data_IF_416046726673
#
_entry.id   IF_416046726673
#
_cell.length_a   1.000
_cell.length_b   1.000
_cell.length_c   1.000
_cell.angle_alpha   90.00
_cell.angle_beta   90.00
_cell.angle_gamma   90.00
#
_symmetry.space_group_name_H-M   'P 1'
#
loop_
_entity.id
_entity.type
_entity.pdbx_description
1 polymer ?
#
# COMPACT_ATOMS: atom_id res chain seq x y z
N UNK A 1 18.09 11.90 36.92
CA UNK A 1 17.83 10.47 37.34
C UNK A 1 17.36 10.18 37.15
N UNK A 2 16.57 9.21 36.36
CA UNK A 2 15.71 7.64 35.80
C UNK A 2 16.78 7.76 34.32
N UNK A 3 17.26 6.55 34.18
CA UNK A 3 17.92 6.15 32.81
C UNK A 3 16.80 4.82 32.80
N UNK A 4 15.79 5.26 31.75
CA UNK A 4 14.73 4.53 31.55
C UNK A 4 15.74 2.91 30.73
N UNK A 5 16.09 2.08 31.16
CA UNK A 5 16.67 0.49 30.95
C UNK A 5 15.56 0.33 30.37
N UNK A 6 15.75 0.26 28.70
CA UNK A 6 14.63 -0.24 27.59
C UNK A 6 15.17 -1.78 28.22
N UNK A 7 14.18 -2.81 28.38
CA UNK A 7 13.96 -3.84 28.25
C UNK A 7 14.37 -4.58 26.90
N UNK A 8 15.28 -5.17 26.50
CA UNK A 8 15.79 -5.56 25.29
C UNK A 8 14.98 -6.89 25.15
N UNK A 9 13.90 -7.09 24.21
CA UNK A 9 12.95 -7.75 23.98
C UNK A 9 13.91 -9.07 23.32
N UNK A 10 14.34 -10.19 23.57
CA UNK A 10 14.97 -10.71 22.99
C UNK A 10 14.19 -11.08 21.22
N UNK A 11 15.04 -10.69 20.28
CA UNK A 11 14.10 -11.14 18.66
C UNK A 11 13.51 -12.66 19.20
N UNK A 12 12.66 -12.81 18.59
CA UNK A 12 12.34 -14.38 18.29
C UNK A 12 12.83 -15.21 16.85
N UNK A 13 13.76 -15.77 16.79
CA UNK A 13 14.54 -16.50 15.72
C UNK A 13 13.12 -18.11 15.41
N UNK A 14 13.67 -17.87 14.21
CA UNK A 14 12.90 -19.39 13.75
C UNK A 14 14.34 -20.72 13.86
N UNK A 15 14.24 -21.25 14.85
CA UNK A 15 15.30 -22.62 14.91
C UNK A 15 14.93 -24.03 14.77
N UNK A 16 13.76 -23.93 14.24
CA UNK A 16 13.09 -25.33 14.28
C UNK A 16 12.94 -25.78 12.60
N UNK A 17 12.46 -24.80 11.93
CA UNK A 17 12.34 -25.48 10.72
C UNK A 17 12.20 -23.85 9.77
N UNK A 18 12.11 -23.42 8.42
CA UNK A 18 11.86 -22.57 7.68
C UNK A 18 10.49 -22.33 8.21
N UNK A 19 10.54 -20.96 8.23
CA UNK A 19 9.25 -19.97 8.32
C UNK A 19 8.57 -19.48 7.08
N UNK A 20 7.13 -19.34 6.24
CA UNK A 20 6.61 -19.00 5.20
C UNK A 20 5.85 -17.88 5.35
N UNK A 21 5.93 -16.65 4.37
CA UNK A 21 5.02 -15.68 4.53
C UNK A 21 5.18 -15.38 3.17
N UNK A 22 4.12 -14.03 2.85
CA UNK A 22 4.20 -13.76 1.17
C UNK A 22 4.30 -11.93 1.75
N UNK A 23 4.52 -11.68 -0.10
CA UNK A 23 4.66 -10.49 0.23
C UNK A 23 3.29 -9.50 -0.09
N UNK A 24 3.57 -8.55 1.51
CA UNK A 24 2.44 -7.67 1.08
C UNK A 24 0.66 -8.01 0.64
N UNK A 25 0.49 -6.72 -0.81
CA UNK A 25 -0.29 -6.97 -1.13
C UNK A 25 -1.31 -8.30 -1.59
N UNK A 26 -2.75 -8.28 -1.06
CA UNK A 26 -3.38 -10.01 -1.84
C UNK A 26 -4.69 -9.50 -2.88
N UNK A 27 -5.25 -10.18 -3.63
CA UNK A 27 -6.12 -9.74 -3.99
C UNK A 27 -7.64 -9.29 -3.28
N UNK A 28 -7.92 -8.00 -3.79
CA UNK A 28 -9.06 -7.54 -3.02
C UNK A 28 -10.61 -7.84 -3.76
N UNK A 29 -11.39 -7.74 -2.65
CA UNK A 29 -12.95 -8.25 -3.32
C UNK A 29 -13.34 -6.96 -4.08
N UNK A 30 -14.14 -7.42 -5.46
CA UNK A 30 -14.51 -6.13 -6.14
C UNK A 30 -15.67 -4.95 -5.25
N UNK A 31 -15.95 -5.10 -3.89
CA UNK A 31 -16.66 -3.98 -3.16
C UNK A 31 -15.96 -3.58 -2.51
N UNK A 32 -14.39 -3.72 -2.05
CA UNK A 32 -13.39 -2.77 -1.43
C UNK A 32 -12.68 -2.44 -2.33
N UNK A 33 -12.38 -2.71 -3.49
CA UNK A 33 -11.54 -1.50 -4.49
C UNK A 33 -12.61 -0.62 -4.93
N UNK A 34 -13.78 -1.05 -4.96
CA UNK A 34 -14.97 0.17 -5.63
C UNK A 34 -15.16 1.34 -4.28
N UNK A 35 -14.60 0.94 -3.27
CA UNK A 35 -14.67 2.04 -2.29
C UNK A 35 -13.32 2.84 -1.96
N UNK A 36 -12.21 2.20 -1.98
CA UNK A 36 -11.01 2.63 -2.28
C UNK A 36 -11.46 3.42 -3.57
N UNK A 37 -11.41 3.38 -4.68
CA UNK A 37 -11.65 4.37 -6.03
C UNK A 37 -12.53 5.20 -5.27
N UNK A 38 -13.63 5.03 -4.81
CA UNK A 38 -14.66 6.35 -4.43
C UNK A 38 -13.41 7.65 -3.28
N UNK A 39 -12.96 6.76 -2.52
CA UNK A 39 -12.27 7.54 -1.70
C UNK A 39 -10.75 8.23 -1.97
N UNK A 40 -10.32 7.46 -3.28
CA UNK A 40 -9.68 8.68 -4.09
C UNK A 40 -10.19 9.37 -4.74
N UNK A 41 -11.18 9.52 -5.42
CA UNK A 41 -11.66 10.32 -6.15
C UNK A 41 -12.26 11.35 -5.38
N UNK A 42 -11.86 11.55 -3.94
CA UNK A 42 -13.08 12.29 -3.19
C UNK A 42 -14.30 12.29 -3.08
N UNK A 43 -14.87 11.43 -3.44
CA UNK A 43 -16.29 11.46 -2.95
C UNK A 43 -16.36 10.83 -1.46
N UNK A 44 -17.84 11.62 -1.24
CA UNK A 44 -18.48 11.12 -0.04
C UNK A 44 -18.06 9.93 0.13
N UNK A 45 -17.71 9.45 1.43
CA UNK A 45 -17.39 7.98 2.07
C UNK A 45 -18.42 7.81 3.32
N UNK A 46 -18.77 7.11 3.17
CA UNK A 46 -19.49 6.55 4.75
C UNK A 46 -17.85 5.79 5.55
N UNK A 47 -17.00 6.02 6.38
CA UNK A 47 -16.17 6.26 6.60
C UNK A 47 -16.14 4.88 8.00
N UNK A 48 -17.70 4.50 8.53
CA UNK A 48 -17.91 3.35 9.29
C UNK A 48 -18.52 1.97 7.98
N UNK A 49 -18.70 2.18 7.31
CA UNK A 49 -19.06 1.42 6.35
C UNK A 49 -17.40 0.56 5.50
N UNK A 50 -16.69 2.02 5.18
CA UNK A 50 -15.47 1.44 4.34
C UNK A 50 -14.31 0.90 5.57
N UNK A 51 -14.41 1.12 7.49
CA UNK A 51 -13.88 0.02 8.15
C UNK A 51 -14.02 -1.07 8.27
N UNK A 52 -15.58 -1.43 8.20
CA UNK A 52 -16.12 -2.33 8.20
C UNK A 52 -16.08 -3.18 7.33
N UNK A 53 -16.07 -2.97 6.24
CA UNK A 53 -15.73 -3.53 4.90
C UNK A 53 -14.25 -3.94 4.86
N UNK A 54 -13.22 -3.07 5.34
CA UNK A 54 -12.01 -3.44 5.53
C UNK A 54 -11.35 -4.66 6.57
N UNK A 55 -11.85 -4.43 7.64
CA UNK A 55 -11.91 -5.46 8.20
C UNK A 55 -12.67 -7.02 8.48
N UNK A 56 -13.76 -7.06 7.35
CA UNK A 56 -14.11 -8.30 7.11
C UNK A 56 -13.03 -8.77 5.54
N UNK A 57 -12.74 -7.82 4.83
CA UNK A 57 -11.80 -8.47 4.10
C UNK A 57 -10.55 -8.65 4.34
N UNK A 58 -9.95 -8.13 5.09
CA UNK A 58 -8.75 -8.56 6.04
C UNK A 58 -9.49 -10.08 6.55
N UNK A 59 -10.14 -10.52 7.38
CA UNK A 59 -10.69 -11.07 8.22
C UNK A 59 -10.29 -12.70 7.19
N UNK A 60 -11.12 -12.47 5.86
CA UNK A 60 -11.27 -13.37 4.75
C UNK A 60 -10.46 -13.68 3.89
N UNK A 61 -9.07 -13.01 4.14
CA UNK A 61 -7.50 -12.83 3.34
C UNK A 61 -6.78 -13.62 4.51
N UNK A 62 -7.17 -13.61 6.23
CA UNK A 62 -6.33 -14.04 7.06
C UNK A 62 -6.38 -15.62 7.41
N UNK A 63 -8.20 -15.81 7.01
CA UNK A 63 -8.76 -16.97 7.14
C UNK A 63 -7.95 -18.23 6.29
N UNK A 64 -7.77 -17.51 4.85
CA UNK A 64 -7.10 -18.19 3.61
C UNK A 64 -5.75 -18.62 3.92
N UNK A 65 -4.98 -17.60 4.56
CA UNK A 65 -3.51 -17.78 4.85
C UNK A 65 -3.31 -18.58 5.62
N UNK A 66 -3.91 -18.55 7.17
CA UNK A 66 -3.78 -19.66 7.98
C UNK A 66 -4.09 -21.12 7.38
N UNK A 67 -4.99 -21.11 6.68
CA UNK A 67 -5.45 -22.41 5.78
C UNK A 67 -4.93 -23.04 4.92
N UNK A 68 -4.11 -22.27 4.46
CA UNK A 68 -2.91 -22.37 3.31
C UNK A 68 -2.02 -22.77 4.04
N UNK A 69 -1.46 -22.88 5.45
CA UNK A 69 -0.23 -22.99 6.65
C UNK A 69 0.71 -21.97 6.30
N UNK A 70 0.20 -20.73 5.99
CA UNK A 70 1.53 -19.50 6.41
C UNK A 70 1.23 -19.25 7.78
N UNK A 71 3.03 -18.97 7.90
CA UNK A 71 3.71 -19.40 9.45
C UNK A 71 3.43 -17.51 9.87
N UNK A 72 3.61 -16.59 9.03
CA UNK A 72 3.55 -15.09 9.21
C UNK A 72 2.33 -14.60 8.68
N UNK A 73 1.71 -14.30 8.93
CA UNK A 73 0.18 -13.84 7.88
C UNK A 73 0.29 -12.22 7.77
N UNK A 74 -0.57 -11.75 6.84
CA UNK A 74 -0.10 -10.13 6.49
C UNK A 74 -1.52 -10.16 6.56
N UNK A 75 -2.18 -8.48 6.79
CA UNK A 75 -3.50 -7.46 6.13
C UNK A 75 -3.28 -8.17 4.91
N UNK A 76 -3.29 -8.48 3.92
CA UNK A 76 -3.09 -8.16 2.43
C UNK A 76 -3.34 -7.09 1.93
N UNK A 77 -3.02 -5.92 2.75
CA UNK A 77 -3.05 -4.46 2.41
C UNK A 77 -5.01 -4.21 1.92
N UNK A 78 -5.37 -4.90 2.15
CA UNK A 78 -6.59 -4.76 1.83
C UNK A 78 -8.09 -3.21 1.72
N UNK A 79 -7.15 -2.28 2.52
CA UNK A 79 -7.34 -1.26 2.59
C UNK A 79 -6.82 0.13 2.17
N UNK A 80 -5.98 -0.25 1.29
CA UNK A 80 -5.19 0.75 0.90
C UNK A 80 -4.74 0.74 -0.53
N UNK A 81 -4.72 2.03 -1.40
CA UNK A 81 -4.92 2.00 -2.99
C UNK A 81 -3.07 1.71 -3.05
N UNK A 82 -2.28 1.81 -2.85
CA UNK A 82 -1.15 1.46 -2.94
C UNK A 82 -0.38 2.02 -1.59
N UNK A 83 1.36 1.48 -1.82
CA UNK A 83 2.44 2.00 -0.58
C UNK A 83 2.57 3.56 -0.64
N UNK A 84 2.32 4.14 -1.83
CA UNK A 84 2.79 5.43 -2.19
C UNK A 84 1.47 6.70 -2.19
N UNK A 85 0.89 6.03 -2.86
CA UNK A 85 -0.54 6.96 -2.48
C UNK A 85 -1.04 6.67 -1.29
N UNK A 86 -1.35 5.80 -0.39
CA UNK A 86 -1.53 5.78 0.99
C UNK A 86 -1.09 6.91 1.79
N UNK A 87 0.09 7.18 1.70
CA UNK A 87 0.85 7.95 2.24
C UNK A 87 0.77 9.32 2.91
N UNK A 88 -0.04 9.80 1.76
CA UNK A 88 -1.42 11.56 1.68
C UNK A 88 -2.11 11.44 2.82
N UNK A 89 -2.85 10.66 2.54
CA UNK A 89 -3.74 9.85 3.81
C UNK A 89 -3.69 9.89 5.61
N UNK A 90 -1.92 9.88 5.96
CA UNK A 90 -1.44 9.93 7.29
C UNK A 90 -0.01 10.86 7.29
N UNK A 91 0.16 11.86 6.10
CA UNK A 91 1.18 12.45 6.63
C UNK A 91 1.01 14.12 6.13
N UNK A 92 0.73 14.36 6.62
CA UNK A 92 0.38 16.41 6.15
C UNK A 92 1.72 16.72 4.98
N UNK A 93 1.68 17.52 4.36
CA UNK A 93 2.56 18.03 3.67
C UNK A 93 2.60 17.92 2.46
N UNK A 94 2.28 16.04 2.35
CA UNK A 94 2.06 15.09 1.20
C UNK A 94 0.64 15.24 0.55
N UNK A 95 0.92 15.41 -1.07
CA UNK A 95 -0.28 15.27 -1.92
C UNK A 95 -0.21 15.10 -2.95
N UNK A 96 -0.95 14.63 -4.00
CA UNK A 96 -1.34 14.50 -5.87
C UNK A 96 -0.67 15.35 -6.20
N UNK A 97 0.98 15.32 -6.95
CA UNK A 97 2.13 16.50 -7.42
C UNK A 97 0.94 16.79 -8.88
N UNK A 98 0.73 18.26 -8.58
CA UNK A 98 -0.03 18.67 -10.12
C UNK A 98 0.37 18.72 -11.31
N UNK A 99 1.93 18.67 -11.32
CA UNK A 99 2.92 18.43 -12.64
C UNK A 99 2.73 17.40 -13.50
N UNK A 100 2.39 16.41 -12.41
CA UNK A 100 1.94 15.18 -13.58
C UNK A 100 0.58 15.36 -14.51
N UNK A 101 -0.16 16.74 -14.41
CA UNK A 101 -1.11 17.19 -15.78
C UNK A 101 -0.08 17.56 -16.74
N UNK A 102 0.95 18.38 -16.20
CA UNK A 102 1.44 18.79 -17.46
C UNK A 102 2.55 17.96 -18.06
N UNK A 103 3.44 17.07 -17.16
CA UNK A 103 4.75 16.46 -17.77
C UNK A 103 4.59 14.77 -17.78
N UNK A 104 3.23 14.31 -17.79
CA UNK A 104 2.71 13.38 -17.39
C UNK A 104 3.87 11.93 -17.07
N UNK A 105 4.28 11.23 -17.68
CA UNK A 105 4.74 9.91 -16.97
C UNK A 105 6.61 10.12 -17.03
N UNK A 106 6.53 11.82 -17.68
CA UNK A 106 7.99 12.21 -17.69
C UNK A 106 8.87 12.74 -16.41
N UNK A 107 7.74 12.68 -15.13
CA UNK A 107 8.69 12.94 -13.79
C UNK A 107 8.96 11.66 -13.25
N UNK A 108 9.06 10.41 -13.74
CA UNK A 108 9.50 9.02 -13.71
C UNK A 108 9.76 8.65 -14.89
N UNK A 109 10.79 9.01 -15.34
CA UNK A 109 11.88 8.82 -16.69
C UNK A 109 12.63 6.91 -15.56
N UNK A 110 12.50 6.26 -15.52
CA UNK A 110 13.05 5.21 -15.51
C UNK A 110 14.27 5.47 -16.02
N UNK A 111 15.55 4.72 -15.48
CA UNK A 111 17.00 5.14 -16.36
C UNK A 111 16.47 4.00 -17.41
N UNK A 112 16.50 3.02 -17.41
CA UNK A 112 15.78 2.07 -18.50
C UNK A 112 15.09 2.66 -19.50
N UNK A 113 14.52 3.35 -19.76
CA UNK A 113 13.62 4.59 -20.43
C UNK A 113 14.78 4.71 -21.25
N UNK A 114 15.56 6.09 -21.00
CA UNK A 114 16.60 6.39 -21.63
C UNK A 114 17.45 5.30 -22.50
N UNK A 115 17.77 4.19 -21.56
CA UNK A 115 18.67 3.14 -22.51
C UNK A 115 17.75 2.34 -23.26
N UNK A 116 16.85 1.62 -23.64
CA UNK A 116 15.53 1.18 -24.32
C UNK A 116 14.27 2.07 -24.48
N UNK A 117 14.60 2.70 -25.47
CA UNK A 117 13.46 3.47 -25.90
C UNK A 117 12.29 2.15 -26.68
N UNK A 118 12.98 1.47 -26.99
CA UNK A 118 12.04 0.60 -27.73
C UNK A 118 10.89 -0.40 -26.75
N UNK A 119 11.61 -0.41 -25.72
CA UNK A 119 10.80 -1.13 -24.59
C UNK A 119 9.58 -0.52 -24.39
N UNK A 120 8.44 -0.13 -25.11
CA UNK A 120 6.85 -0.51 -25.05
C UNK A 120 5.91 -1.14 -25.06
N UNK A 121 4.95 -1.98 -24.32
CA UNK A 121 3.84 -2.27 -25.30
C UNK A 121 2.49 -2.55 -24.03
N UNK A 122 3.21 -2.52 -22.20
CA UNK A 122 2.28 -2.57 -21.83
C UNK A 122 2.23 -1.70 -20.77
N UNK A 123 1.65 -0.09 -20.84
CA UNK A 123 0.96 1.03 -19.85
C UNK A 123 0.45 0.38 -18.31
N UNK A 124 1.26 -0.25 -17.67
CA UNK A 124 0.44 -0.91 -16.54
C UNK A 124 -0.32 -0.27 -15.45
N UNK A 125 0.00 1.23 -15.59
CA UNK A 125 -0.03 2.06 -14.48
C UNK A 125 -1.01 3.15 -14.79
N UNK A 126 -2.24 3.43 -14.15
CA UNK A 126 -2.69 4.32 -14.23
C UNK A 126 -2.20 5.53 -14.62
N UNK A 127 -3.00 6.85 -15.15
CA UNK A 127 -2.48 7.84 -15.59
C UNK A 127 -2.72 8.91 -14.24
N UNK A 128 -2.62 8.30 -13.38
CA UNK A 128 -3.23 9.30 -11.67
C UNK A 128 -1.67 9.81 -11.63
N UNK A 129 -1.97 11.30 -10.61
CA UNK A 129 -0.94 11.59 -10.50
C UNK A 129 0.11 11.14 -9.11
N UNK A 130 1.51 10.81 -8.76
CA UNK A 130 2.29 10.30 -7.60
C UNK A 130 2.09 11.72 -6.58
N UNK A 131 1.87 10.81 -5.16
CA UNK A 131 1.97 11.71 -4.24
C UNK A 131 3.31 12.27 -4.25
N UNK A 132 3.74 13.68 -3.69
CA UNK A 132 5.22 14.52 -3.53
C UNK A 132 5.04 15.44 -2.40
N UNK A 133 6.40 15.70 -1.85
CA UNK A 133 5.97 16.53 -0.72
C UNK A 133 5.78 17.78 -1.06
N UNK A 134 4.66 18.55 -1.09
CA UNK A 134 3.82 20.02 -1.69
C UNK A 134 4.02 21.27 -0.57
N UNK A 135 3.96 20.54 0.45
CA UNK A 135 4.32 21.32 2.03
C UNK A 135 5.34 21.43 3.17
N UNK A 136 5.21 21.85 4.21
CA UNK A 136 5.89 21.27 5.74
C UNK A 136 5.27 19.99 6.08
N UNK A 137 6.60 19.14 6.64
CA UNK A 137 6.17 17.55 7.34
C UNK A 137 6.06 17.68 8.76
#
# INVERSE_FOLDING_TARGET
>A
MLSEQREETPVKLSTDRILTTHVGSLPRPRSMLDLIAAREAGQALDEAAFEARSAEAVRAVVAQQVACGIDVVSDGEQSKPSYATYVKHRIAGIDMDPSVIERGRDVMLSLDRLEHPDFQTATNFSNTAFPACLGPL
#
